data_IF_605122101880
#
_entry.id   IF_605122101880
#
_cell.length_a   1.000
_cell.length_b   1.000
_cell.length_c   1.000
_cell.angle_alpha   90.00
_cell.angle_beta   90.00
_cell.angle_gamma   90.00
#
_symmetry.space_group_name_H-M   'P 1'
#
loop_
_entity.id
_entity.type
_entity.pdbx_description
1 polymer ?
#
# COMPACT_ATOMS: atom_id res chain seq x y z
N UNK A 1 -56.76 49.17 11.56
CA UNK A 1 -57.22 49.05 10.54
C UNK A 1 -56.94 47.16 10.89
N UNK A 2 -57.80 46.94 10.84
CA UNK A 2 -58.88 45.95 10.27
C UNK A 2 -57.90 44.10 10.06
N UNK A 3 -57.89 43.31 10.78
CA UNK A 3 -59.09 42.25 10.50
C UNK A 3 -57.97 41.21 9.82
N UNK A 4 -57.34 39.87 10.75
CA UNK A 4 -58.51 38.73 11.20
C UNK A 4 -58.99 37.89 10.82
N UNK A 5 -59.01 36.68 10.30
CA UNK A 5 -59.47 35.43 10.33
C UNK A 5 -58.75 34.43 9.31
N UNK A 6 -58.59 33.09 9.61
CA UNK A 6 -59.09 31.38 10.36
C UNK A 6 -59.69 30.77 9.23
N UNK A 7 -59.22 29.63 9.54
CA UNK A 7 -59.79 28.10 9.20
C UNK A 7 -60.38 27.58 7.77
N UNK A 8 -60.07 26.67 7.47
CA UNK A 8 -59.74 25.25 7.66
C UNK A 8 -59.72 23.99 6.72
N UNK A 9 -59.49 22.94 7.65
CA UNK A 9 -60.19 21.49 7.08
C UNK A 9 -61.05 21.53 5.65
N UNK A 10 -60.75 20.83 4.63
CA UNK A 10 -61.40 19.24 4.54
C UNK A 10 -60.95 18.24 3.85
N UNK A 11 -61.09 16.90 3.92
CA UNK A 11 -60.96 15.83 4.14
C UNK A 11 -62.03 15.42 2.98
N UNK A 12 -61.75 14.28 1.73
CA UNK A 12 -62.79 13.37 1.23
C UNK A 12 -62.30 12.33 0.04
N UNK A 13 -61.95 11.31 0.41
CA UNK A 13 -62.05 10.24 -0.31
C UNK A 13 -62.01 9.97 -1.95
N UNK A 14 -61.51 8.56 -2.19
CA UNK A 14 -61.73 7.53 -2.41
C UNK A 14 -61.04 6.23 -3.48
N UNK A 15 -61.15 5.44 -3.03
CA UNK A 15 -60.66 3.81 -4.18
C UNK A 15 -61.89 3.55 -5.04
N UNK A 16 -61.99 3.24 -5.93
CA UNK A 16 -61.70 1.65 -6.00
C UNK A 16 -61.29 0.96 -6.49
N UNK A 17 -61.09 -0.49 -6.83
CA UNK A 17 -61.15 -1.52 -7.36
C UNK A 17 -59.49 -2.31 -7.84
N UNK A 18 -59.02 -2.83 -7.94
CA UNK A 18 -59.25 -4.52 -8.07
C UNK A 18 -59.97 -4.81 -9.93
N UNK A 19 -58.71 -5.62 -10.43
CA UNK A 19 -59.02 -7.00 -10.94
C UNK A 19 -57.86 -7.75 -11.09
N UNK A 20 -58.30 -8.82 -10.98
CA UNK A 20 -57.56 -10.19 -10.89
C UNK A 20 -57.71 -11.27 -12.11
N UNK A 21 -56.85 -11.75 -13.03
CA UNK A 21 -56.84 -12.56 -13.78
C UNK A 21 -55.32 -13.17 -13.95
N UNK A 22 -54.95 -13.88 -13.49
CA UNK A 22 -55.31 -15.61 -13.67
C UNK A 22 -53.53 -16.00 -14.49
N UNK A 23 -53.25 -17.15 -13.33
CA UNK A 23 -52.35 -18.00 -13.94
C UNK A 23 -52.39 -19.02 -14.82
N UNK A 24 -51.94 -19.53 -15.47
CA UNK A 24 -50.95 -20.71 -15.07
C UNK A 24 -49.64 -21.10 -15.68
N UNK A 25 -48.28 -21.39 -14.61
CA UNK A 25 -48.36 -22.72 -14.47
C UNK A 25 -47.30 -23.60 -15.20
N UNK A 26 -46.11 -24.12 -13.73
CA UNK A 26 -45.27 -24.91 -14.50
C UNK A 26 -44.27 -25.12 -15.64
N UNK A 27 -42.76 -24.92 -15.48
CA UNK A 27 -42.39 -26.46 -15.49
C UNK A 27 -40.71 -25.73 -14.28
N UNK A 28 -40.97 -27.20 -13.49
CA UNK A 28 -39.54 -27.07 -12.48
C UNK A 28 -38.73 -28.29 -13.56
N UNK A 29 -37.54 -28.29 -13.60
CA UNK A 29 -36.34 -29.48 -14.26
C UNK A 29 -34.82 -28.76 -13.91
N UNK A 30 -34.51 -29.81 -12.79
CA UNK A 30 -33.00 -29.94 -12.04
C UNK A 30 -32.62 -30.77 -13.57
N UNK A 31 -31.08 -31.18 -13.40
CA UNK A 31 -30.22 -31.62 -14.32
C UNK A 31 -29.81 -32.71 -14.93
N UNK A 32 -30.27 -33.64 -15.53
CA UNK A 32 -30.12 -34.56 -16.07
C UNK A 32 -28.38 -34.80 -16.75
N UNK A 33 -27.94 -35.59 -16.23
CA UNK A 33 -26.28 -36.34 -16.21
C UNK A 33 -26.60 -37.21 -17.54
N UNK A 34 -25.64 -37.06 -18.68
CA UNK A 34 -25.47 -38.20 -19.33
C UNK A 34 -24.24 -38.15 -20.74
N UNK A 35 -23.22 -39.00 -20.47
CA UNK A 35 -22.68 -39.46 -21.73
C UNK A 35 -21.98 -38.81 -22.61
N UNK A 36 -20.67 -39.23 -22.55
CA UNK A 36 -19.56 -39.34 -23.61
C UNK A 36 -20.62 -40.49 -24.83
N UNK A 37 -20.08 -40.23 -25.80
CA UNK A 37 -19.63 -41.69 -26.59
C UNK A 37 -18.19 -41.45 -26.97
N UNK A 38 -17.27 -42.54 -26.68
CA UNK A 38 -16.00 -43.08 -27.53
C UNK A 38 -16.42 -43.71 -28.89
N UNK A 39 -15.89 -43.46 -29.68
CA UNK A 39 -15.59 -44.56 -30.92
C UNK A 39 -14.73 -43.75 -32.20
N UNK A 40 -13.29 -43.95 -31.81
CA UNK A 40 -12.52 -44.34 -32.64
C UNK A 40 -12.70 -45.79 -33.47
N UNK A 41 -12.20 -46.49 -34.81
CA UNK A 41 -10.88 -46.24 -35.00
C UNK A 41 -11.03 -46.08 -36.45
N UNK A 42 -10.35 -45.39 -37.52
CA UNK A 42 -9.99 -45.54 -38.88
C UNK A 42 -8.88 -45.09 -39.92
N UNK A 43 -7.96 -45.89 -39.38
CA UNK A 43 -6.66 -46.02 -40.11
C UNK A 43 -7.10 -45.61 -41.94
N UNK A 44 -5.98 -44.62 -42.43
CA UNK A 44 -5.37 -44.81 -43.83
C UNK A 44 -4.56 -43.84 -43.83
N UNK A 45 -3.72 -44.34 -44.22
CA UNK A 45 -2.11 -43.45 -44.73
C UNK A 45 -1.87 -42.98 -45.90
N UNK A 46 -1.62 -41.90 -46.30
CA UNK A 46 -0.73 -41.67 -47.51
C UNK A 46 0.21 -40.05 -47.65
N UNK A 47 1.14 -39.98 -47.05
CA UNK A 47 2.05 -38.95 -47.58
C UNK A 47 2.23 -38.14 -48.45
N UNK A 48 2.85 -36.63 -47.80
CA UNK A 48 4.07 -36.26 -48.88
C UNK A 48 4.65 -34.94 -47.83
N UNK A 49 6.24 -34.83 -47.36
CA UNK A 49 6.67 -34.27 -47.20
C UNK A 49 7.00 -33.59 -48.71
N UNK A 50 7.55 -32.36 -48.42
CA UNK A 50 9.01 -32.07 -48.62
C UNK A 50 9.65 -31.13 -47.60
N UNK A 51 10.94 -31.64 -47.29
CA UNK A 51 12.19 -30.65 -47.00
C UNK A 51 12.44 -29.54 -47.43
N UNK A 52 12.22 -28.42 -46.82
CA UNK A 52 13.24 -27.34 -47.02
C UNK A 52 14.22 -26.66 -45.97
N UNK A 53 15.60 -27.43 -45.54
CA UNK A 53 16.54 -27.45 -45.04
C UNK A 53 17.18 -26.12 -45.59
N UNK A 54 16.99 -24.97 -44.51
CA UNK A 54 18.01 -23.94 -44.48
C UNK A 54 18.27 -23.14 -42.93
N UNK A 55 19.22 -23.98 -42.74
CA UNK A 55 20.13 -23.84 -41.82
C UNK A 55 20.63 -22.24 -41.47
N UNK A 56 20.56 -21.68 -40.12
CA UNK A 56 21.08 -20.63 -40.04
C UNK A 56 21.61 -21.05 -38.21
N UNK A 57 22.88 -20.87 -37.94
CA UNK A 57 23.68 -21.34 -36.87
C UNK A 57 23.37 -19.66 -36.19
N UNK A 58 22.83 -19.82 -34.44
CA UNK A 58 23.10 -18.82 -34.05
C UNK A 58 24.11 -18.20 -33.79
N UNK A 59 24.68 -17.02 -33.69
CA UNK A 59 26.01 -16.52 -33.54
C UNK A 59 26.49 -16.11 -32.11
N UNK A 60 27.42 -16.90 -32.06
CA UNK A 60 28.10 -16.98 -30.22
C UNK A 60 28.41 -15.76 -30.31
N UNK A 61 28.53 -15.28 -28.90
CA UNK A 61 29.11 -14.72 -28.12
C UNK A 61 29.62 -13.16 -28.62
N UNK A 62 28.96 -11.73 -28.18
CA UNK A 62 29.87 -10.66 -27.85
C UNK A 62 29.16 -10.56 -26.37
N UNK A 63 29.64 -10.80 -24.75
CA UNK A 63 29.11 -10.52 -24.00
C UNK A 63 29.50 -8.82 -24.03
N UNK A 64 28.74 -7.86 -24.20
CA UNK A 64 28.93 -6.62 -23.82
C UNK A 64 28.81 -6.08 -22.28
N UNK A 65 30.34 -5.84 -21.80
CA UNK A 65 30.44 -5.27 -20.78
C UNK A 65 29.59 -4.36 -20.22
N UNK A 66 28.81 -4.07 -19.64
CA UNK A 66 27.35 -3.23 -19.55
C UNK A 66 28.29 -2.43 -18.09
N UNK A 67 28.88 -1.18 -18.60
CA UNK A 67 29.44 -0.49 -17.37
C UNK A 67 28.16 0.03 -16.47
N UNK A 68 28.08 -0.79 -14.88
CA UNK A 68 27.88 -0.11 -13.93
C UNK A 68 27.38 1.13 -13.94
N UNK A 69 26.40 1.69 -14.57
CA UNK A 69 25.78 2.90 -14.33
C UNK A 69 24.68 2.99 -13.45
N UNK A 70 24.61 3.81 -12.25
CA UNK A 70 23.90 4.36 -11.25
C UNK A 70 22.97 4.68 -12.09
N UNK A 71 21.49 4.28 -11.52
CA UNK A 71 19.79 4.68 -11.36
C UNK A 71 20.00 5.26 -10.01
N UNK A 72 19.16 6.52 -9.67
CA UNK A 72 18.81 7.02 -9.00
C UNK A 72 17.46 6.77 -8.55
N UNK A 73 17.78 6.49 -7.70
CA UNK A 73 16.57 6.31 -6.75
C UNK A 73 16.29 7.90 -6.22
N UNK A 74 15.41 8.45 -6.28
CA UNK A 74 15.45 9.83 -5.39
C UNK A 74 15.31 10.22 -4.15
N UNK A 75 17.23 9.53 -3.35
CA UNK A 75 17.36 9.71 -2.14
C UNK A 75 17.83 11.46 -2.50
N UNK A 76 16.86 11.95 -2.07
CA UNK A 76 18.14 13.41 -1.48
C UNK A 76 19.39 13.39 -1.28
N UNK A 77 20.12 13.79 -2.13
CA UNK A 77 21.41 14.13 -1.37
C UNK A 77 22.17 16.05 -2.03
N UNK A 78 21.95 16.01 -0.46
CA UNK A 78 22.14 17.06 -0.29
C UNK A 78 24.12 17.83 -0.08
N UNK A 79 25.13 18.34 -1.23
CA UNK A 79 26.31 18.07 -1.17
C UNK A 79 26.60 19.13 0.48
N UNK A 80 27.09 18.67 1.19
CA UNK A 80 27.95 19.11 2.53
C UNK A 80 29.12 18.63 2.19
N UNK A 81 30.46 19.86 2.28
CA UNK A 81 31.91 19.85 2.17
C UNK A 81 32.09 19.31 3.11
N UNK A 82 33.61 19.00 3.05
CA UNK A 82 34.22 18.33 4.10
C UNK A 82 35.16 19.72 5.03
N UNK A 83 34.90 19.45 6.00
CA UNK A 83 36.37 19.68 6.90
C UNK A 83 37.37 18.81 7.94
N UNK A 84 38.27 18.51 7.93
CA UNK A 84 39.14 17.78 8.31
C UNK A 84 39.23 17.64 9.96
N UNK A 85 39.30 16.62 10.33
CA UNK A 85 39.63 16.67 11.66
C UNK A 85 40.28 15.36 12.02
N UNK A 86 41.38 15.55 12.66
CA UNK A 86 42.75 14.46 12.84
C UNK A 86 42.00 13.44 14.15
N UNK A 87 42.88 12.21 14.30
CA UNK A 87 43.20 11.32 15.17
C UNK A 87 42.36 10.52 15.39
N UNK A 88 42.62 9.31 15.94
CA UNK A 88 43.92 8.27 16.10
C UNK A 88 43.25 6.87 16.51
N UNK A 89 44.45 6.10 16.52
CA UNK A 89 44.52 5.02 16.38
C UNK A 89 44.95 4.00 17.83
N UNK A 90 44.24 3.01 18.72
CA UNK A 90 45.14 1.87 18.62
C UNK A 90 44.30 0.48 18.15
N UNK A 91 44.47 -0.62 17.72
CA UNK A 91 45.53 -1.77 18.21
C UNK A 91 45.40 -2.59 19.24
N UNK A 92 45.58 -3.93 18.74
CA UNK A 92 45.59 -5.25 19.93
C UNK A 92 44.11 -6.52 20.04
N UNK A 93 43.78 -7.19 19.27
CA UNK A 93 44.61 -8.54 19.40
C UNK A 93 44.26 -9.50 20.11
N UNK A 94 43.47 -10.28 20.38
CA UNK A 94 43.73 -12.26 20.31
C UNK A 94 42.31 -12.52 20.48
N UNK A 95 42.86 -13.97 19.76
CA UNK A 95 41.79 -14.75 19.41
C UNK A 95 41.90 -16.30 20.60
N UNK A 96 40.55 -16.68 20.68
CA UNK A 96 40.64 -18.51 21.16
C UNK A 96 39.53 -18.84 21.05
N UNK A 97 39.45 -20.14 20.56
CA UNK A 97 38.66 -20.44 20.15
C UNK A 97 37.69 -22.17 20.83
N UNK A 98 36.30 -21.96 20.90
CA UNK A 98 35.38 -23.35 21.13
C UNK A 98 36.17 -24.50 22.09
N UNK A 99 34.95 -25.14 22.67
CA UNK A 99 33.53 -25.67 21.41
C UNK A 99 31.81 -25.48 22.82
N UNK A 100 30.94 -26.03 21.65
CA UNK A 100 29.33 -25.86 21.48
C UNK A 100 29.10 -26.89 22.94
N UNK A 101 27.99 -27.06 22.89
CA UNK A 101 26.97 -27.15 22.68
C UNK A 101 25.27 -26.67 23.01
N UNK A 102 24.65 -26.67 22.08
CA UNK A 102 23.22 -26.76 21.54
C UNK A 102 22.37 -25.47 22.73
N UNK A 103 20.58 -24.90 21.85
CA UNK A 103 20.65 -23.49 21.77
C UNK A 103 19.87 -23.77 22.95
N UNK A 104 19.60 -22.87 23.23
CA UNK A 104 18.39 -21.68 24.53
C UNK A 104 18.68 -20.63 23.69
N UNK A 105 17.13 -19.88 23.67
CA UNK A 105 16.79 -18.88 23.31
C UNK A 105 17.19 -17.48 24.20
N UNK A 106 18.48 -17.01 23.57
CA UNK A 106 19.04 -15.58 24.33
C UNK A 106 18.38 -14.26 23.21
N UNK A 107 17.61 -13.88 23.95
CA UNK A 107 17.25 -12.43 23.66
C UNK A 107 18.76 -11.78 23.47
N UNK A 108 18.75 -11.39 22.16
CA UNK A 108 19.73 -10.06 22.23
C UNK A 108 18.88 -8.49 21.57
N UNK A 109 18.70 -7.89 22.24
CA UNK A 109 18.71 -6.51 22.54
C UNK A 109 18.12 -5.68 21.57
N UNK A 110 16.22 -6.16 21.46
CA UNK A 110 15.87 -5.36 21.10
C UNK A 110 15.52 -4.01 21.15
N UNK A 111 15.74 -2.94 19.98
CA UNK A 111 15.78 -1.60 20.64
C UNK A 111 15.33 -0.87 21.68
N UNK A 112 16.11 -0.29 22.30
CA UNK A 112 15.53 0.46 23.68
C UNK A 112 14.44 1.49 23.24
N UNK A 113 13.29 1.40 23.68
CA UNK A 113 12.62 2.53 23.18
C UNK A 113 12.07 3.61 24.63
N UNK A 114 13.29 4.63 24.37
CA UNK A 114 13.35 5.84 25.16
C UNK A 114 12.19 6.94 25.22
N UNK A 115 11.40 6.76 25.86
CA UNK A 115 9.95 7.22 26.01
C UNK A 115 10.45 9.15 26.33
N UNK A 116 10.88 9.60 26.02
CA UNK A 116 10.71 10.99 26.48
C UNK A 116 9.58 11.97 25.99
N UNK A 117 8.52 12.09 27.09
CA UNK A 117 7.67 12.96 26.94
C UNK A 117 7.91 13.97 27.19
N UNK A 118 8.19 15.24 25.95
CA UNK A 118 8.58 16.30 25.95
C UNK A 118 6.83 17.03 25.35
N UNK A 119 6.62 16.79 26.27
CA UNK A 119 5.06 17.73 25.49
C UNK A 119 4.88 19.57 26.11
N UNK A 120 6.02 20.14 25.41
CA UNK A 120 5.54 21.71 25.64
C UNK A 120 4.68 22.20 25.01
N UNK A 121 3.64 22.39 25.21
CA UNK A 121 2.05 22.82 25.39
C UNK A 121 1.15 22.05 24.59
N UNK A 122 0.37 20.88 25.25
CA UNK A 122 -0.58 20.22 24.33
C UNK A 122 -1.58 21.35 23.47
N UNK A 123 -1.40 21.19 21.81
CA UNK A 123 -1.63 21.13 20.93
C UNK A 123 -3.35 21.14 20.99
N UNK A 124 -4.22 21.85 20.65
CA UNK A 124 -5.79 21.59 21.13
C UNK A 124 -6.36 20.60 19.78
N UNK A 125 -6.74 19.45 20.07
CA UNK A 125 -7.31 18.09 19.75
C UNK A 125 -7.43 18.39 18.03
N UNK A 126 -6.94 18.33 17.16
CA UNK A 126 -7.61 18.42 15.59
C UNK A 126 -8.40 17.57 15.77
N UNK A 127 -9.70 18.01 14.93
CA UNK A 127 -11.12 17.02 14.97
C UNK A 127 -10.92 15.67 13.78
N UNK A 128 -10.10 14.83 14.45
CA UNK A 128 -9.70 13.37 13.62
C UNK A 128 -10.88 12.14 13.66
N UNK A 129 -11.03 11.79 13.06
CA UNK A 129 -12.21 10.66 12.86
C UNK A 129 -11.24 9.83 13.49
N UNK A 130 -12.43 9.05 14.81
CA UNK A 130 -11.40 7.54 15.44
C UNK A 130 -11.39 6.63 14.08
N UNK A 131 -10.45 5.76 14.56
CA UNK A 131 -9.93 4.78 13.35
C UNK A 131 -9.96 5.22 11.79
N UNK A 132 -9.52 6.54 12.04
CA UNK A 132 -9.22 7.13 10.58
C UNK A 132 -7.90 6.26 9.84
N UNK A 133 -8.15 5.98 8.44
CA UNK A 133 -6.82 5.76 7.33
C UNK A 133 -5.73 6.66 7.78
N UNK A 134 -5.04 6.16 7.88
CA UNK A 134 -3.60 7.52 7.33
C UNK A 134 -2.90 6.95 6.03
N UNK A 135 -2.40 8.25 5.48
CA UNK A 135 -1.25 7.80 4.36
C UNK A 135 -0.23 9.20 4.60
N UNK A 136 0.64 8.70 4.17
CA UNK A 136 2.12 9.84 4.14
C UNK A 136 2.64 9.55 3.09
N UNK A 137 3.18 10.53 2.92
CA UNK A 137 4.56 11.05 1.45
C UNK A 137 5.90 11.75 1.97
N UNK A 138 7.00 11.62 1.92
CA UNK A 138 7.43 12.29 2.65
C UNK A 138 8.74 12.46 1.13
N UNK A 139 9.39 13.48 0.57
CA UNK A 139 10.57 13.82 -0.05
C UNK A 139 11.87 13.60 0.22
N UNK A 140 12.20 13.73 1.51
CA UNK A 140 13.74 13.58 2.30
C UNK A 140 12.78 13.53 4.06
N UNK A 141 14.16 13.77 4.59
CA UNK A 141 13.89 13.00 6.50
C UNK A 141 13.23 14.21 7.39
N UNK A 142 12.84 15.36 6.24
CA UNK A 142 12.00 16.56 7.07
C UNK A 142 10.74 16.96 6.30
N UNK A 143 10.62 16.72 4.98
CA UNK A 143 9.38 16.74 4.32
C UNK A 143 7.99 15.93 4.54
N UNK A 144 7.54 15.55 5.12
CA UNK A 144 6.50 14.60 5.06
C UNK A 144 5.06 15.31 4.92
N UNK A 145 3.88 14.53 4.59
CA UNK A 145 2.46 14.98 4.40
C UNK A 145 1.89 13.70 4.83
N UNK A 146 1.12 14.05 5.91
CA UNK A 146 0.23 13.54 6.66
C UNK A 146 -1.12 13.28 6.21
N UNK A 147 -1.84 12.56 5.52
CA UNK A 147 -3.36 12.70 4.75
C UNK A 147 -3.94 11.31 6.34
N UNK A 148 -5.47 12.49 6.33
CA UNK A 148 -6.20 11.70 7.43
C UNK A 148 -7.39 11.86 7.39
N UNK A 149 -8.60 11.26 7.67
CA UNK A 149 -9.92 11.68 7.68
C UNK A 149 -10.55 12.26 8.86
N UNK A 150 -10.96 13.28 8.69
CA UNK A 150 -11.44 14.48 9.66
C UNK A 150 -12.58 13.85 10.18
N UNK A 151 -13.27 14.20 10.90
CA UNK A 151 -14.65 14.02 12.02
C UNK A 151 -15.79 14.09 10.60
N UNK A 152 -15.62 15.17 9.84
CA UNK A 152 -16.54 15.42 9.10
C UNK A 152 -16.72 14.31 7.78
N UNK A 153 -15.62 13.52 7.80
CA UNK A 153 -15.73 12.54 6.51
C UNK A 153 -14.39 12.74 5.82
N UNK A 154 -14.06 13.90 5.39
CA UNK A 154 -13.22 14.20 4.35
C UNK A 154 -11.84 14.68 4.65
N UNK A 155 -11.17 14.06 3.63
CA UNK A 155 -9.83 14.04 3.50
C UNK A 155 -8.86 15.43 4.08
N UNK A 156 -8.10 15.32 4.66
CA UNK A 156 -6.92 16.48 4.89
C UNK A 156 -5.66 16.04 5.05
N UNK A 157 -4.83 17.21 5.57
CA UNK A 157 -3.50 16.92 5.42
C UNK A 157 -3.39 17.67 6.54
N UNK A 158 -1.76 17.07 7.26
CA UNK A 158 -0.84 17.55 8.01
C UNK A 158 0.43 17.90 7.45
N UNK A 159 0.79 18.89 6.94
CA UNK A 159 2.59 18.94 6.63
C UNK A 159 3.93 19.27 7.67
N UNK A 160 4.48 18.46 7.46
CA UNK A 160 5.83 18.97 8.30
C UNK A 160 7.03 19.44 7.45
N UNK A 161 7.29 20.67 7.71
CA UNK A 161 7.96 21.24 6.79
C UNK A 161 9.90 21.22 7.44
N UNK A 162 10.21 20.53 8.34
CA UNK A 162 10.99 20.03 8.51
C UNK A 162 11.41 20.57 10.30
N UNK A 163 10.75 21.35 10.18
CA UNK A 163 10.77 22.56 11.36
C UNK A 163 10.09 22.25 12.66
N UNK A 164 8.51 22.01 12.19
CA UNK A 164 7.46 21.77 13.01
C UNK A 164 6.14 21.26 11.93
N UNK A 165 5.24 20.70 12.19
CA UNK A 165 4.01 20.35 11.61
C UNK A 165 3.09 21.85 11.66
N UNK A 166 2.73 22.09 10.52
CA UNK A 166 1.66 23.17 9.96
C UNK A 166 0.50 23.24 10.74
N UNK A 167 0.15 23.76 10.42
CA UNK A 167 -1.63 23.73 10.44
C UNK A 167 -2.77 22.67 8.97
N UNK A 168 -3.57 22.27 9.58
CA UNK A 168 -4.57 21.35 9.31
C UNK A 168 -4.87 22.25 7.85
N UNK A 169 -4.87 21.68 7.04
CA UNK A 169 -5.38 21.98 5.53
C UNK A 169 -6.53 21.88 5.01
N UNK A 170 -7.00 23.02 4.39
CA UNK A 170 -8.73 22.80 3.89
C UNK A 170 -9.18 21.06 3.23
N UNK A 171 -10.06 20.97 3.16
CA UNK A 171 -10.64 19.23 2.43
C UNK A 171 -10.17 18.94 0.94
N UNK A 172 -9.97 18.27 0.84
CA UNK A 172 -9.07 17.78 0.09
C UNK A 172 -10.42 17.31 -1.12
N UNK A 173 -10.79 16.27 -0.46
CA UNK A 173 -11.80 15.74 -0.99
C UNK A 173 -12.74 14.98 -0.12
N UNK A 174 -14.10 14.19 -0.34
CA UNK A 174 -15.16 13.64 0.49
C UNK A 174 -15.57 12.52 0.12
N UNK A 175 -14.55 11.64 0.32
CA UNK A 175 -14.88 9.92 -0.22
C UNK A 175 -15.87 9.07 0.71
N UNK A 176 -16.13 8.16 0.11
CA UNK A 176 -17.48 7.25 1.17
C UNK A 176 -16.58 7.01 2.47
N UNK A 177 -17.54 6.75 3.76
CA UNK A 177 -16.95 6.55 5.08
C UNK A 177 -16.03 5.61 5.05
N UNK A 178 -16.54 4.25 4.29
CA UNK A 178 -15.67 2.91 4.86
C UNK A 178 -14.50 2.89 3.76
N UNK A 179 -14.41 3.87 2.95
CA UNK A 179 -13.20 4.22 1.96
C UNK A 179 -11.65 4.14 2.65
N UNK A 180 -10.70 3.10 2.33
CA UNK A 180 -9.60 3.17 2.64
C UNK A 180 -8.82 4.56 1.90
N UNK A 181 -7.42 4.84 2.08
CA UNK A 181 -6.81 5.91 1.96
C UNK A 181 -5.06 5.22 1.40
N UNK A 182 -4.31 5.55 0.40
CA UNK A 182 -3.10 5.45 0.13
C UNK A 182 -2.92 7.01 -0.46
N UNK A 183 -1.57 7.27 -0.46
CA UNK A 183 -1.25 8.26 -1.21
C UNK A 183 0.76 7.94 -1.47
N UNK A 184 0.95 8.32 -2.58
CA UNK A 184 1.88 8.65 -3.33
C UNK A 184 2.74 9.73 -3.48
N UNK A 185 4.03 10.37 -3.34
CA UNK A 185 4.69 11.29 -3.69
C UNK A 185 6.26 11.32 -4.75
N UNK A 186 6.59 11.95 -5.34
CA UNK A 186 7.65 12.23 -6.17
C UNK A 186 7.88 13.60 -6.65
N UNK A 187 9.05 13.70 -7.01
CA UNK A 187 9.47 15.39 -7.76
C UNK A 187 9.66 14.60 -8.91
N UNK A 188 9.31 16.16 -9.53
CA UNK A 188 9.31 16.26 -10.96
C UNK A 188 9.74 17.62 -11.20
N UNK A 189 11.15 17.44 -11.32
CA UNK A 189 12.02 18.75 -11.40
C UNK A 189 12.04 19.11 -9.56
N UNK A 190 11.81 20.23 -9.96
CA UNK A 190 11.39 21.17 -7.88
C UNK A 190 10.25 20.81 -7.84
N UNK A 191 9.25 20.46 -8.64
CA UNK A 191 8.06 20.06 -8.40
C UNK A 191 7.73 19.18 -7.75
N UNK A 192 7.11 18.96 -6.42
CA UNK A 192 6.48 18.42 -5.55
C UNK A 192 5.19 17.86 -6.27
N UNK A 193 5.34 16.46 -6.64
CA UNK A 193 3.97 15.43 -7.09
C UNK A 193 3.11 15.12 -5.77
N UNK A 194 2.17 14.87 -5.68
CA UNK A 194 1.05 14.28 -4.90
C UNK A 194 0.04 13.41 -5.24
N UNK A 195 -0.26 12.27 -5.02
CA UNK A 195 -1.55 11.50 -5.56
C UNK A 195 -2.11 11.15 -4.24
N UNK A 196 -3.70 11.28 -4.16
CA UNK A 196 -4.41 10.61 -2.91
C UNK A 196 -5.07 9.58 -3.48
N UNK A 197 -5.56 8.79 -3.28
CA UNK A 197 -6.76 7.44 -3.81
C UNK A 197 -7.37 7.49 -2.71
N UNK A 198 -8.80 7.25 -3.28
CA UNK A 198 -10.10 6.80 -2.08
C UNK A 198 -11.07 6.25 -3.53
N UNK A 199 -12.13 5.57 -2.42
CA UNK A 199 -13.47 5.26 -2.86
C UNK A 199 -14.54 6.49 -2.91
N UNK A 200 -15.13 6.65 -4.23
CA UNK A 200 -16.16 7.23 -4.13
C UNK A 200 -17.39 6.60 -3.52
N UNK A 201 -18.41 6.90 -3.29
CA UNK A 201 -19.94 6.87 -3.04
C UNK A 201 -20.81 5.45 -3.56
N UNK A 202 -20.05 5.41 -4.91
CA UNK A 202 -20.35 3.99 -6.04
C UNK A 202 -19.09 3.45 -5.82
N UNK A 203 -18.22 3.44 -5.24
CA UNK A 203 -17.42 2.36 -5.25
C UNK A 203 -15.94 2.74 -6.76
N UNK A 204 -16.48 3.95 -6.91
CA UNK A 204 -15.14 3.70 -8.23
C UNK A 204 -13.86 4.53 -7.26
N UNK A 205 -12.66 3.97 -8.07
CA UNK A 205 -11.45 4.40 -7.48
C UNK A 205 -11.53 5.95 -8.03
N UNK A 206 -11.12 7.22 -7.30
CA UNK A 206 -11.12 8.49 -7.31
C UNK A 206 -9.46 8.79 -7.13
N UNK A 207 -9.08 9.57 -7.33
CA UNK A 207 -7.77 10.41 -7.30
C UNK A 207 -7.67 11.35 -7.45
N UNK A 208 -7.05 12.09 -6.39
CA UNK A 208 -7.16 13.50 -5.91
C UNK A 208 -5.42 14.16 -6.47
N UNK A 209 -5.27 14.57 -6.82
CA UNK A 209 -4.07 15.31 -8.05
C UNK A 209 -3.66 16.68 -7.41
N UNK A 210 -2.43 16.45 -6.77
CA UNK A 210 -1.73 18.07 -6.63
C UNK A 210 -0.15 18.25 -6.89
N UNK A 211 -0.25 19.10 -7.67
CA UNK A 211 1.62 19.44 -7.15
C UNK A 211 2.01 21.10 -7.07
N UNK A 212 2.85 21.39 -6.58
CA UNK A 212 3.22 22.57 -5.93
C UNK A 212 3.50 23.77 -6.83
N UNK A 213 3.62 23.58 -7.85
CA UNK A 213 3.25 24.70 -8.92
C UNK A 213 2.10 25.45 -8.77
N UNK A 214 1.28 24.19 -9.14
CA UNK A 214 -0.29 24.76 -9.27
C UNK A 214 -1.25 25.36 -7.63
N UNK A 215 -0.71 24.50 -6.98
CA UNK A 215 -1.32 24.73 -5.63
C UNK A 215 -2.50 24.31 -5.17
N UNK A 216 -2.87 23.50 -6.27
CA UNK A 216 -4.38 22.97 -6.33
C UNK A 216 -4.26 21.92 -6.22
N UNK A 217 -5.75 21.44 -5.81
CA UNK A 217 -6.57 19.67 -6.08
C UNK A 217 -7.41 19.43 -6.63
N UNK A 218 -7.09 18.27 -7.48
CA UNK A 218 -8.03 18.00 -8.87
C UNK A 218 -8.36 16.35 -8.44
N UNK A 219 -9.60 16.63 -8.60
CA UNK A 219 -10.40 15.07 -8.05
C UNK A 219 -11.07 14.46 -9.66
N UNK A 220 -10.39 13.52 -9.47
CA UNK A 220 -10.99 12.56 -10.92
C UNK A 220 -11.48 11.05 -10.28
N UNK A 221 -12.17 10.63 -11.23
CA UNK A 221 -12.43 8.98 -11.06
C UNK A 221 -12.33 8.43 -12.28
N UNK A 222 -11.06 7.76 -11.97
CA UNK A 222 -9.92 7.09 -12.30
C UNK A 222 -10.59 5.78 -13.13
N UNK A 223 -11.77 5.30 -12.66
CA UNK A 223 -12.10 3.74 -12.81
C UNK A 223 -13.18 4.01 -14.29
N UNK A 224 -14.01 4.97 -14.39
CA UNK A 224 -14.86 5.49 -15.43
C UNK A 224 -14.23 5.35 -17.02
N UNK A 225 -14.72 4.52 -17.82
CA UNK A 225 -14.18 4.46 -19.22
C UNK A 225 -12.90 3.64 -19.02
N UNK A 226 -11.84 3.27 -18.47
CA UNK A 226 -10.53 2.81 -17.96
C UNK A 226 -11.14 0.87 -17.76
N UNK A 227 -12.09 0.72 -17.90
CA UNK A 227 -12.29 -0.68 -17.13
C UNK A 227 -11.54 -1.13 -15.93
N UNK A 228 -11.75 -0.17 -15.33
CA UNK A 228 -11.00 -0.44 -13.41
C UNK A 228 -12.27 -0.94 -12.73
N UNK A 229 -12.47 -1.95 -12.16
CA UNK A 229 -13.59 -2.69 -11.50
C UNK A 229 -13.97 -1.60 -10.72
N UNK A 230 -14.98 -2.00 -9.86
CA UNK A 230 -15.71 -1.51 -8.72
C UNK A 230 -14.80 -1.93 -7.45
N UNK A 231 -14.75 -0.73 -6.48
CA UNK A 231 -14.06 -1.42 -5.10
C UNK A 231 -15.37 -2.08 -4.19
N UNK A 232 -14.66 -3.22 -3.36
CA UNK A 232 -15.42 -3.63 -2.33
C UNK A 232 -15.47 -2.60 -1.13
N UNK A 233 -16.35 -3.29 -0.35
CA UNK A 233 -16.85 -2.08 0.80
C UNK A 233 -15.79 -2.36 1.68
N UNK A 234 -15.05 -1.53 2.47
CA UNK A 234 -14.32 -1.58 2.86
C UNK A 234 -12.61 -1.82 2.47
N UNK A 235 -12.62 -1.83 1.10
CA UNK A 235 -11.66 -2.15 0.33
C UNK A 235 -10.14 -0.91 0.86
N UNK A 236 -9.20 -1.60 1.58
CA UNK A 236 -7.92 -0.83 1.79
C UNK A 236 -7.29 0.06 0.34
N UNK A 237 -6.36 0.23 0.70
CA UNK A 237 -5.92 0.63 -0.33
C UNK A 237 -4.32 1.15 -0.50
N UNK A 238 -3.72 0.88 -1.65
CA UNK A 238 -1.96 0.86 -1.47
C UNK A 238 -1.87 1.40 -2.59
N UNK A 239 -0.95 2.46 -3.21
CA UNK A 239 -0.22 3.14 -4.02
C UNK A 239 1.25 3.19 -4.44
N UNK A 240 1.61 2.75 -5.40
CA UNK A 240 3.17 2.49 -5.50
C UNK A 240 3.84 3.70 -7.16
N UNK A 241 4.71 3.99 -7.25
CA UNK A 241 5.13 4.75 -8.49
C UNK A 241 6.93 4.32 -8.36
N UNK A 242 6.87 4.38 -10.37
CA UNK A 242 8.47 3.93 -10.42
C UNK A 242 8.92 5.12 -11.69
N UNK A 243 9.75 5.24 -12.14
CA UNK A 243 10.22 5.60 -13.17
C UNK A 243 11.21 4.71 -13.99
N UNK A 244 10.91 4.42 -15.52
CA UNK A 244 11.19 3.89 -16.07
C UNK A 244 12.45 5.03 -16.90
N UNK A 245 13.23 4.54 -16.94
CA UNK A 245 14.57 5.25 -17.54
C UNK A 245 14.87 6.34 -17.14
N UNK A 246 14.36 7.07 -15.79
CA UNK A 246 14.26 8.33 -15.46
C UNK A 246 13.62 9.33 -16.23
N UNK A 247 12.31 8.76 -17.14
CA UNK A 247 11.52 10.00 -18.13
C UNK A 247 10.19 9.24 -17.97
N UNK A 248 9.88 8.08 -17.95
CA UNK A 248 8.68 7.45 -17.62
C UNK A 248 7.92 7.23 -16.37
N UNK A 249 7.02 7.84 -15.91
CA UNK A 249 6.45 7.51 -15.18
C UNK A 249 5.16 6.43 -14.93
N UNK A 250 5.49 5.84 -14.17
CA UNK A 250 4.36 4.78 -13.94
C UNK A 250 4.02 4.52 -12.35
N UNK A 251 2.33 4.52 -12.29
CA UNK A 251 2.07 4.61 -11.09
C UNK A 251 0.81 3.12 -11.03
N UNK A 252 1.10 2.57 -9.74
CA UNK A 252 -0.07 1.38 -9.61
C UNK A 252 -0.48 1.56 -8.19
N UNK A 253 -1.83 1.23 -8.20
CA UNK A 253 -3.24 1.67 -7.26
C UNK A 253 -3.76 -0.20 -6.73
N UNK A 254 -3.34 -0.79 -5.75
CA UNK A 254 -4.19 -2.15 -5.79
C UNK A 254 -5.28 -1.89 -4.47
N UNK A 255 -5.83 -2.36 -4.72
CA UNK A 255 -7.41 -2.68 -4.01
C UNK A 255 -7.87 -3.61 -4.02
N UNK A 256 -9.33 -4.06 -3.30
CA UNK A 256 -10.11 -5.51 -2.84
C UNK A 256 -11.27 -4.93 -3.82
N UNK A 257 -11.18 -5.93 -5.13
CA UNK A 257 -12.63 -6.28 -6.03
C UNK A 257 -13.87 -6.34 -4.95
N UNK A 258 -14.99 -6.26 -5.48
CA UNK A 258 -16.39 -6.73 -4.57
C UNK A 258 -16.42 -8.11 -4.18
N UNK A 259 -15.47 -8.99 -5.44
CA UNK A 259 -15.36 -10.68 -5.35
C UNK A 259 -14.59 -11.51 -4.47
N UNK A 260 -13.74 -9.71 -3.54
CA UNK A 260 -12.61 -10.09 -2.52
C UNK A 260 -11.42 -10.72 -3.23
N UNK A 261 -11.26 -10.41 -4.80
CA UNK A 261 -9.50 -10.34 -5.15
C UNK A 261 -9.37 -9.20 -5.07
N UNK A 262 -7.13 -9.13 -5.15
CA UNK A 262 -6.74 -8.10 -5.22
C UNK A 262 -6.61 -7.83 -6.53
N UNK A 263 -6.97 -6.30 -6.94
CA UNK A 263 -6.83 -5.74 -8.11
C UNK A 263 -5.92 -4.60 -8.41
N UNK A 264 -5.45 -4.60 -9.51
CA UNK A 264 -4.50 -3.67 -9.94
C UNK A 264 -5.21 -2.47 -11.13
N UNK A 265 -5.22 -0.98 -10.64
CA UNK A 265 -5.01 0.50 -11.44
C UNK A 265 -3.95 0.44 -12.03
N UNK A 266 -3.75 0.65 -13.08
CA UNK A 266 -2.50 1.46 -13.63
C UNK A 266 -2.13 2.67 -14.56
N UNK A 267 -1.05 3.21 -14.42
CA UNK A 267 -0.99 4.17 -15.48
C UNK A 267 0.61 4.29 -15.37
N UNK A 268 0.23 4.89 -16.77
CA UNK A 268 1.92 6.00 -17.30
C UNK A 268 1.60 6.80 -18.10
N UNK A 269 2.83 7.48 -18.67
CA UNK A 269 2.32 8.75 -19.50
C UNK A 269 1.80 8.38 -21.00
N UNK A 270 1.99 7.27 -21.40
CA UNK A 270 1.50 6.80 -23.30
C UNK A 270 -0.02 6.31 -23.19
N UNK A 271 -0.39 5.61 -22.20
CA UNK A 271 -1.60 4.54 -21.92
C UNK A 271 -3.07 5.48 -21.65
N UNK A 272 -2.11 6.77 -20.27
CA UNK A 272 -3.36 7.18 -19.03
C UNK A 272 -3.77 5.68 -18.39
N UNK A 273 -4.69 6.08 -17.55
CA UNK A 273 -5.47 4.86 -16.94
C UNK A 273 -5.84 3.84 -17.55
N UNK A 274 -5.59 2.45 -16.95
CA UNK A 274 -6.42 1.11 -17.28
C UNK A 274 -6.60 -0.16 -16.22
N UNK A 275 -7.10 -0.85 -16.71
CA UNK A 275 -7.34 -2.10 -15.55
C UNK A 275 -5.77 -2.70 -15.57
N UNK A 276 -5.28 -2.57 -14.92
CA UNK A 276 -3.51 -3.54 -14.67
C UNK A 276 -3.80 -4.84 -15.14
N UNK A 277 -2.60 -5.51 -15.45
CA UNK A 277 -2.31 -7.37 -15.88
C UNK A 277 -1.96 -7.75 -14.79
N UNK A 278 -2.55 -7.28 -13.04
CA UNK A 278 -2.52 -8.29 -11.93
C UNK A 278 -2.60 -9.18 -12.37
N UNK A 279 -2.11 -10.77 -11.85
CA UNK A 279 -2.04 -11.97 -12.34
C UNK A 279 -3.09 -12.04 -12.20
N UNK A 280 -3.86 -12.98 -13.32
CA UNK A 280 -5.41 -13.22 -13.36
C UNK A 280 -6.19 -14.17 -12.33
N UNK A 281 -7.33 -14.03 -11.98
CA UNK A 281 -8.26 -14.43 -10.42
C UNK A 281 -7.22 -15.74 -10.45
N UNK A 282 -6.55 -15.92 -10.92
CA UNK A 282 -6.03 -17.70 -10.41
C UNK A 282 -5.07 -17.97 -9.81
N UNK A 283 -4.18 -16.28 -9.84
CA UNK A 283 -2.41 -16.71 -9.24
C UNK A 283 -2.73 -15.34 -8.16
N UNK A 284 -3.36 -14.71 -8.31
CA UNK A 284 -3.71 -13.65 -6.59
C UNK A 284 -5.01 -14.45 -5.51
N UNK A 285 -4.87 -15.14 -4.65
CA UNK A 285 -5.96 -15.78 -3.48
C UNK A 285 -6.61 -14.78 -3.37
N UNK A 286 -7.78 -14.82 -3.43
CA UNK A 286 -8.79 -13.92 -2.40
C UNK A 286 -8.60 -13.89 -1.25
N UNK A 287 -8.69 -12.23 -0.60
CA UNK A 287 -7.79 -11.91 0.18
C UNK A 287 -9.36 -12.15 1.29
N UNK A 288 -8.99 -11.69 2.63
CA UNK A 288 -9.92 -11.55 3.08
C UNK A 288 -10.58 -9.95 3.40
N UNK A 289 -12.41 -9.74 3.32
CA UNK A 289 -12.69 -8.52 2.98
C UNK A 289 -12.51 -7.91 4.17
N UNK A 290 -12.05 -6.15 3.63
CA UNK A 290 -11.09 -5.54 4.55
C UNK A 290 -9.71 -5.60 4.64
N UNK A 291 -9.12 -6.71 3.53
CA UNK A 291 -7.50 -6.91 4.26
C UNK A 291 -6.87 -5.08 3.89
N UNK A 292 -6.14 -5.08 5.39
CA UNK A 292 -4.51 -4.31 4.82
C UNK A 292 -3.74 -4.67 3.45
N UNK A 293 -3.74 -3.25 2.90
CA UNK A 293 -2.76 -3.57 1.62
C UNK A 293 -1.95 -2.45 2.21
N UNK A 294 0.24 -3.20 1.71
CA UNK A 294 1.10 -2.42 1.32
C UNK A 294 1.73 -2.58 0.60
N UNK A 295 2.00 -2.38 -0.56
CA UNK A 295 3.22 -2.13 -1.90
C UNK A 295 4.79 -1.63 -1.20
N UNK A 296 5.37 -2.49 -1.02
CA UNK A 296 6.64 -1.70 -1.19
C UNK A 296 8.18 -2.18 -1.66
N UNK A 297 8.76 -1.34 -2.18
CA UNK A 297 10.39 -1.70 -3.15
C UNK A 297 11.16 -2.84 -1.90
N UNK A 298 11.65 -3.46 -2.59
CA UNK A 298 12.13 -4.52 -2.13
C UNK A 298 13.43 -5.04 -2.55
N UNK A 299 14.55 -4.10 -3.29
CA UNK A 299 15.62 -4.16 -4.27
C UNK A 299 16.49 -5.43 -3.42
N UNK A 300 16.71 -6.45 -3.03
CA UNK A 300 17.08 -7.54 -2.81
C UNK A 300 18.74 -8.70 -3.48
N UNK A 301 17.77 -8.35 -5.01
CA UNK A 301 18.56 -9.16 -6.25
C UNK A 301 18.40 -8.22 -7.04
N UNK A 302 17.40 -7.36 -7.46
CA UNK A 302 17.11 -6.65 -8.60
C UNK A 302 16.65 -5.54 -7.84
N UNK A 303 16.50 -4.32 -8.40
CA UNK A 303 16.36 -2.69 -8.06
C UNK A 303 14.86 -2.42 -8.15
N UNK A 304 14.21 -3.53 -9.23
CA UNK A 304 12.73 -3.47 -9.17
C UNK A 304 12.11 -4.11 -8.35
N UNK A 305 12.43 -4.92 -7.74
CA UNK A 305 11.81 -6.11 -6.76
C UNK A 305 11.13 -5.53 -6.02
N UNK A 306 9.96 -6.13 -5.54
CA UNK A 306 9.06 -5.30 -4.70
C UNK A 306 8.15 -6.48 -3.92
N UNK A 307 7.34 -6.04 -2.93
CA UNK A 307 6.34 -6.95 -2.38
C UNK A 307 4.73 -6.31 -1.66
N UNK A 308 3.64 -7.06 -2.36
CA UNK A 308 2.71 -6.56 -1.62
C UNK A 308 1.65 -7.52 -0.49
N UNK A 309 1.84 -6.77 0.05
CA UNK A 309 1.14 -7.25 1.74
C UNK A 309 -0.23 -7.61 1.78
N UNK A 310 -0.38 -8.42 2.13
CA UNK A 310 -2.33 -8.61 2.76
C UNK A 310 -2.50 -9.81 3.54
N UNK A 311 -3.71 -9.81 4.01
CA UNK A 311 -4.32 -10.60 5.08
C UNK A 311 -4.58 -11.83 4.18
N UNK A 312 -4.37 -13.37 3.71
CA UNK A 312 -5.57 -14.40 3.28
C UNK A 312 -6.81 -14.60 4.00
N UNK A 313 -7.11 -15.63 3.09
CA UNK A 313 -8.50 -15.90 3.57
C UNK A 313 -8.28 -16.66 5.30
N UNK A 314 -7.41 -17.19 5.78
CA UNK A 314 -6.80 -17.86 7.20
C UNK A 314 -6.36 -17.26 7.87
N UNK A 315 -6.52 -15.34 7.80
CA UNK A 315 -6.12 -14.32 8.67
C UNK A 315 -4.49 -14.62 8.62
N UNK A 316 -3.77 -14.93 7.95
CA UNK A 316 -2.54 -14.81 8.09
C UNK A 316 -1.92 -13.58 7.06
N UNK A 317 -1.08 -13.11 7.34
CA UNK A 317 -0.07 -11.57 7.10
C UNK A 317 0.73 -12.76 5.92
N UNK A 318 0.31 -11.84 4.50
CA UNK A 318 1.26 -13.47 3.60
C UNK A 318 1.48 -11.90 2.41
N UNK A 319 2.50 -12.16 1.64
CA UNK A 319 3.23 -11.41 0.54
C UNK A 319 3.10 -12.13 -0.81
N UNK A 320 2.87 -11.72 -2.02
CA UNK A 320 3.12 -11.85 -3.30
C UNK A 320 4.48 -10.64 -3.51
N UNK A 321 5.48 -11.40 -4.13
CA UNK A 321 6.73 -11.18 -4.25
C UNK A 321 6.93 -10.61 -5.93
N UNK A 322 7.12 -9.47 -6.26
CA UNK A 322 7.19 -9.22 -7.67
C UNK A 322 8.74 -9.18 -7.64
N UNK A 323 9.20 -9.82 -8.94
CA UNK A 323 10.40 -9.82 -9.74
C UNK A 323 10.60 -9.66 -10.99
N UNK A 324 11.31 -9.18 -11.60
CA UNK A 324 11.04 -8.69 -13.54
C UNK A 324 11.74 -10.19 -13.98
N UNK A 325 10.09 -10.32 -15.07
CA UNK A 325 10.59 -11.71 -15.59
C UNK A 325 10.11 -10.74 -17.17
N UNK A 326 9.86 -11.70 -18.15
CA UNK A 326 9.51 -11.92 -19.01
C UNK A 326 8.13 -10.96 -19.58
N UNK A 327 7.32 -10.91 -18.49
CA UNK A 327 6.05 -10.56 -18.63
C UNK A 327 5.93 -9.87 -17.06
N UNK A 328 4.57 -8.85 -17.20
CA UNK A 328 4.21 -8.62 -16.18
C UNK A 328 3.70 -9.60 -14.85
N UNK A 329 2.75 -10.79 -15.61
CA UNK A 329 1.87 -11.72 -14.70
C UNK A 329 3.11 -12.56 -13.92
N UNK A 330 4.33 -12.99 -14.67
CA UNK A 330 5.19 -13.77 -14.39
C UNK A 330 5.87 -13.12 -13.63
N UNK A 331 6.00 -11.80 -13.16
CA UNK A 331 7.08 -11.24 -12.76
C UNK A 331 6.44 -11.34 -11.01
N UNK A 332 4.98 -11.44 -10.98
CA UNK A 332 4.64 -11.85 -9.74
C UNK A 332 4.69 -13.43 -9.26
N UNK A 333 4.85 -13.86 -7.87
CA UNK A 333 5.35 -15.04 -7.49
C UNK A 333 4.64 -14.98 -5.92
N UNK A 334 4.09 -16.09 -5.69
CA UNK A 334 3.30 -15.87 -4.36
C UNK A 334 4.64 -16.47 -3.22
N UNK A 335 4.69 -15.78 -2.54
CA UNK A 335 5.53 -16.33 -1.32
C UNK A 335 4.79 -17.19 -0.11
N UNK A 336 5.96 -18.66 -0.03
CA UNK A 336 4.84 -19.25 1.43
C UNK A 336 5.44 -19.16 2.39
N UNK A 337 5.89 -17.74 2.56
CA UNK A 337 6.40 -16.71 3.82
C UNK A 337 5.46 -16.76 4.86
N UNK A 338 5.21 -17.45 6.09
CA UNK A 338 4.48 -17.39 7.05
C UNK A 338 4.64 -16.04 7.57
N UNK A 339 4.06 -14.37 8.25
CA UNK A 339 4.37 -13.85 8.81
C UNK A 339 3.28 -13.82 9.97
N UNK A 340 2.78 -14.81 10.25
CA UNK A 340 1.87 -14.81 11.35
C UNK A 340 0.48 -14.25 10.79
N UNK A 341 -0.26 -14.64 11.92
CA UNK A 341 -1.87 -14.05 11.76
C UNK A 341 -1.94 -12.88 12.40
N UNK A 342 -3.07 -12.20 11.77
CA UNK A 342 -3.07 -10.27 11.88
C UNK A 342 -4.21 -10.14 12.04
N UNK A 343 -4.87 -8.81 13.21
CA UNK A 343 -6.36 -9.05 13.12
C UNK A 343 -7.27 -8.43 11.75
N UNK A 344 -7.78 -9.41 12.03
CA UNK A 344 -8.89 -8.92 10.60
C UNK A 344 -9.12 -6.77 10.27
N UNK A 345 -9.44 -7.02 8.78
CA UNK A 345 -8.86 -5.80 8.44
C UNK A 345 -7.95 -4.51 8.98
N UNK A 346 -7.09 -5.14 9.81
CA UNK A 346 -6.28 -4.39 10.51
C UNK A 346 -5.40 -3.57 9.20
N UNK A 347 -5.50 -2.16 9.48
CA UNK A 347 -4.48 -1.37 8.61
C UNK A 347 -3.29 -2.02 8.34
N UNK A 348 -2.30 -1.92 7.52
CA UNK A 348 -1.34 -2.21 7.22
C UNK A 348 -0.36 -1.72 6.34
N UNK A 349 1.39 -0.92 7.23
CA UNK A 349 2.18 -0.15 6.23
C UNK A 349 3.25 -0.86 6.17
N UNK A 350 4.37 -0.95 4.65
CA UNK A 350 5.40 -1.37 5.34
C UNK A 350 6.37 -0.44 4.27
N UNK A 351 7.68 -0.53 5.14
CA UNK A 351 8.50 0.25 4.27
C UNK A 351 9.83 -0.40 4.83
N UNK A 352 11.07 0.29 3.05
CA UNK A 352 12.27 -0.55 3.36
C UNK A 352 12.99 0.55 4.03
N UNK A 353 14.17 -0.30 5.25
CA UNK A 353 14.85 0.95 5.93
C UNK A 353 16.24 0.28 5.01
N UNK A 354 17.04 1.48 4.20
CA UNK A 354 18.08 0.96 3.88
C UNK A 354 19.56 1.20 4.00
N UNK A 355 19.34 2.13 5.35
CA UNK A 355 20.77 2.67 5.84
C UNK A 355 21.59 1.43 6.48
N UNK A 356 22.73 1.14 5.92
CA UNK A 356 23.37 -0.04 6.19
C UNK A 356 23.16 -1.74 5.71
N UNK A 357 22.22 -2.19 6.64
CA UNK A 357 22.02 -3.42 6.34
C UNK A 357 20.45 -3.43 5.65
N UNK A 358 19.69 -3.96 5.03
CA UNK A 358 18.41 -3.81 4.29
C UNK A 358 17.31 -4.17 5.18
N UNK A 359 16.67 -3.75 5.81
CA UNK A 359 15.66 -4.06 7.11
C UNK A 359 14.22 -3.81 6.42
N UNK A 360 13.51 -4.71 5.92
CA UNK A 360 12.08 -4.36 5.75
C UNK A 360 11.29 -4.49 7.21
N UNK A 361 10.44 -3.29 7.40
CA UNK A 361 9.49 -3.36 8.17
C UNK A 361 8.06 -3.17 8.05
N UNK A 362 7.07 -3.61 8.59
CA UNK A 362 6.09 -4.07 8.18
C UNK A 362 5.21 -3.47 9.88
N UNK A 363 3.83 -2.39 9.42
CA UNK A 363 3.66 -2.32 10.94
C UNK A 363 1.86 -2.37 10.95
N UNK A 364 1.23 -2.87 12.26
CA UNK A 364 0.08 -2.57 12.33
C UNK A 364 -0.70 -2.34 13.77
N UNK A 365 -1.52 -2.75 13.67
CA UNK A 365 -2.15 -2.60 15.04
C UNK A 365 -2.70 -3.99 15.64
N UNK A 366 -2.37 -4.47 16.34
CA UNK A 366 -3.25 -5.89 17.49
C UNK A 366 -3.69 -5.61 18.94
N UNK A 367 -4.24 -5.86 19.29
CA UNK A 367 -5.41 -5.58 20.45
C UNK A 367 -4.72 -4.48 20.94
N UNK A 368 -4.82 -3.15 20.39
CA UNK A 368 -4.82 -1.53 21.21
C UNK A 368 -3.11 -1.44 20.61
N UNK A 369 -2.40 -2.40 20.25
CA UNK A 369 -0.97 -2.28 20.18
C UNK A 369 -0.55 -2.11 18.71
N UNK A 370 0.41 -1.45 19.16
CA UNK A 370 1.35 -0.78 17.49
C UNK A 370 2.98 -2.03 17.69
N UNK A 371 2.07 -2.67 16.45
CA UNK A 371 3.25 -4.10 16.04
C UNK A 371 4.04 -3.17 15.23
N UNK A 372 5.31 -4.10 15.39
CA UNK A 372 6.47 -3.92 14.32
C UNK A 372 6.76 -5.15 13.96
N UNK A 373 6.60 -5.62 12.58
CA UNK A 373 7.76 -7.51 12.05
C UNK A 373 8.25 -6.58 11.64
N UNK A 374 9.56 -6.91 11.58
CA UNK A 374 11.03 -6.83 10.67
C UNK A 374 11.74 -7.76 10.06
N UNK A 375 12.69 -7.87 9.31
CA UNK A 375 13.13 -9.13 7.98
C UNK A 375 14.01 -8.28 8.12
N UNK A 376 15.07 -8.61 8.26
CA UNK A 376 16.56 -8.76 7.80
C UNK A 376 17.63 -9.84 8.05
N UNK A 377 18.34 -10.14 6.45
CA UNK A 377 19.09 -11.15 6.22
C UNK A 377 19.36 -11.89 6.89
N UNK A 378 20.27 -11.25 7.78
CA UNK A 378 21.28 -11.97 8.70
C UNK A 378 20.14 -12.50 10.30
N UNK A 379 19.23 -11.68 10.15
CA UNK A 379 18.47 -12.50 11.44
C UNK A 379 16.88 -12.52 11.29
N UNK A 380 16.80 -13.39 10.64
CA UNK A 380 15.48 -13.13 9.75
C UNK A 380 14.26 -12.36 10.48
N UNK A 381 12.86 -12.98 10.22
CA UNK A 381 11.75 -12.42 11.04
C UNK A 381 11.99 -12.30 11.80
N UNK A 382 11.11 -10.50 12.81
CA UNK A 382 11.62 -10.67 13.81
C UNK A 382 10.36 -9.88 14.44
N UNK A 383 9.68 -9.39 16.05
CA UNK A 383 8.47 -8.61 16.25
C UNK A 383 8.50 -7.87 17.28
N UNK A 384 8.18 -6.96 17.46
CA UNK A 384 7.98 -6.39 18.65
C UNK A 384 6.77 -5.34 19.06
N UNK A 385 6.27 -5.17 19.76
CA UNK A 385 5.08 -4.15 20.23
C UNK A 385 5.80 -2.93 20.64
N UNK A 386 5.37 -1.61 19.83
CA UNK A 386 6.38 -0.39 19.72
C UNK A 386 5.50 0.45 20.93
N UNK A 387 4.67 0.43 21.05
CA UNK A 387 3.18 1.39 21.84
C UNK A 387 1.82 0.59 21.80
N UNK A 388 1.43 0.86 23.34
CA UNK A 388 0.44 0.06 24.01
C UNK A 388 -1.06 0.91 24.20
N UNK A 389 -1.30 1.55 23.44
CA UNK A 389 -2.33 2.34 23.09
C UNK A 389 -2.83 3.03 21.54
N UNK A 390 -2.26 2.62 20.94
CA UNK A 390 -2.83 2.52 19.77
C UNK A 390 -4.09 2.33 18.89
N UNK A 391 -4.73 3.55 18.42
CA UNK A 391 -5.97 3.02 17.42
C UNK A 391 -5.99 2.65 16.57
N UNK A 392 -6.54 1.57 15.55
CA UNK A 392 -6.45 1.56 14.22
C UNK A 392 -6.48 2.63 12.92
N UNK A 393 -5.20 2.01 12.44
CA UNK A 393 -4.59 2.69 11.20
C UNK A 393 -2.89 3.40 11.52
N UNK A 394 -2.45 2.91 10.88
CA UNK A 394 -1.01 3.33 10.56
C UNK A 394 -0.44 3.45 9.41
N UNK A 395 0.43 4.45 9.21
CA UNK A 395 1.19 4.52 7.67
C UNK A 395 2.76 5.08 8.29
N UNK A 396 3.28 4.62 7.45
CA UNK A 396 4.81 4.95 7.21
C UNK A 396 5.42 5.58 6.27
N UNK A 397 6.24 6.53 6.71
CA UNK A 397 7.57 6.52 5.58
C UNK A 397 8.88 6.38 5.72
N UNK A 398 9.88 6.09 4.74
CA UNK A 398 11.30 5.76 5.15
C UNK A 398 11.76 6.87 4.41
N UNK A 399 13.23 7.27 4.70
CA UNK A 399 13.74 8.54 4.16
C UNK A 399 15.34 7.84 4.17
N UNK A 400 16.63 8.49 4.01
CA UNK A 400 17.95 8.22 3.94
C UNK A 400 18.18 8.06 5.46
N UNK A 401 17.80 8.56 6.42
CA UNK A 401 18.33 8.13 7.80
C UNK A 401 17.19 8.14 9.06
N UNK A 402 16.09 8.39 8.56
CA UNK A 402 15.00 7.80 9.66
C UNK A 402 13.60 7.34 9.19
N UNK A 403 13.09 6.62 9.69
CA UNK A 403 12.04 6.00 9.42
C UNK A 403 10.81 6.78 10.95
N UNK A 404 9.71 6.98 9.93
CA UNK A 404 8.64 8.02 10.58
C UNK A 404 7.40 6.67 10.46
N UNK A 405 6.66 6.31 12.15
CA UNK A 405 5.61 6.19 11.84
C UNK A 405 4.43 6.15 12.51
N UNK A 406 3.00 6.91 11.48
CA UNK A 406 2.04 7.39 12.20
C UNK A 406 0.97 6.35 12.79
N UNK A 407 0.62 7.07 13.55
CA UNK A 407 -0.74 6.00 14.34
C UNK A 407 -1.88 7.53 14.95
N UNK A 408 -3.00 6.73 15.28
CA UNK A 408 -3.49 7.55 16.16
C UNK A 408 -3.78 6.79 17.55
N UNK A 409 -3.28 7.75 18.82
CA UNK A 409 -3.22 6.97 20.01
C UNK A 409 -4.98 6.96 20.66
N UNK A 410 -4.97 6.27 21.44
CA UNK A 410 -6.45 5.97 21.70
C UNK A 410 -7.18 7.59 21.96
N UNK A 411 -6.25 8.53 22.95
CA UNK A 411 -6.97 9.36 23.26
C UNK A 411 -7.24 10.95 22.06
N UNK A 412 -7.51 9.93 20.56
CA UNK A 412 -7.73 10.72 18.95
C UNK A 412 -6.80 11.59 18.83
N UNK A 413 -5.66 11.79 19.54
CA UNK A 413 -4.53 12.73 18.32
C UNK A 413 -3.72 11.81 17.63
N UNK A 414 -3.27 12.58 16.95
CA UNK A 414 -2.40 11.75 15.64
C UNK A 414 -0.77 11.93 16.63
N UNK A 415 0.25 10.68 16.21
CA UNK A 415 1.37 10.25 16.65
C UNK A 415 2.41 9.93 15.85
N UNK A 416 3.57 10.28 16.15
CA UNK A 416 4.73 9.58 14.70
C UNK A 416 5.64 8.74 16.08
N UNK A 417 5.97 7.60 15.72
CA UNK A 417 7.37 7.11 16.13
C UNK A 417 8.34 7.54 14.99
N UNK A 418 9.31 8.15 15.90
CA UNK A 418 10.39 8.30 14.92
C UNK A 418 11.66 7.28 15.13
N UNK A 419 12.46 6.67 14.19
CA UNK A 419 13.67 5.95 13.99
C UNK A 419 14.62 6.95 13.73
N UNK A 420 15.23 7.52 14.11
CA UNK A 420 16.32 8.11 13.98
C UNK A 420 17.62 6.95 14.37
N UNK A 421 18.10 6.74 13.25
CA UNK A 421 19.21 5.80 12.92
C UNK A 421 20.54 6.08 13.06
N UNK A 422 21.01 7.31 13.24
CA UNK A 422 22.60 7.41 14.11
C UNK A 422 22.38 7.11 15.66
N UNK A 423 21.51 7.34 15.98
CA UNK A 423 21.49 6.89 17.64
C UNK A 423 20.72 5.45 17.88
N UNK A 424 19.63 4.97 16.81
CA UNK A 424 19.42 3.43 16.91
C UNK A 424 17.98 3.45 17.85
N UNK A 425 17.73 4.61 18.22
CA UNK A 425 16.54 4.82 19.45
C UNK A 425 15.49 5.39 18.59
N UNK A 426 14.33 4.98 19.22
CA UNK A 426 13.03 5.64 18.66
C UNK A 426 12.54 6.27 19.77
N UNK A 427 12.05 7.56 19.12
CA UNK A 427 11.34 8.97 19.80
C UNK A 427 9.78 8.74 19.32
N UNK A 428 8.95 8.63 20.52
CA UNK A 428 7.62 9.48 20.46
C UNK A 428 7.54 10.83 20.23
N UNK A 429 6.85 11.09 19.21
CA UNK A 429 6.34 12.57 18.72
C UNK A 429 4.62 13.06 19.08
N UNK A 430 4.06 13.68 19.58
CA UNK A 430 2.64 14.37 19.44
C UNK A 430 2.84 15.03 17.64
N UNK A 431 1.86 14.49 17.05
CA UNK A 431 1.68 15.53 15.47
C UNK A 431 0.47 16.49 16.10
N UNK A 432 -0.32 15.91 16.06
CA UNK A 432 -1.72 17.34 16.72
C UNK A 432 -2.37 16.57 17.87
#
# INVERSE_FOLDING_TARGET
>A
MSSEQIMADQDLGSAPEVVNLGLPSLHDVSPEVLHAPESEPGLRDNQNEPDLNIGLEPPKGKIWRMKRRTFMIVLGNVNNGASKSTKSKPKGSSTSTDPSPLPTSSSTHAPSVTITTSISSSPAPTPIRRNTPLAAVSWNTSNVQLFYKHTDGGIRLQENNGLQWGEQSPQITKPKDDSGLAAIGWLEGEVRQVRVYTASENNALMESAWNSSGNLWFNHDISTGNGIAPLAAGSQLTAFTWFENGVGRDIRVYYQGQDGYIREAAWNGTKGWWKGDSPTIQDFPRARSGTGLSFVSFPDTNEREAKLFYQNMDGKLRSYDYKPAATWVESWQNSTTDHGSIPNGTHLTAVLDTYGDMILRIYFIRDGKLVEIWWRKKDGWNSSNMHDAAAPGASAVSSSNDVHVFFQVKTEYLSALDLNRIAGEWQFTGVI
#
